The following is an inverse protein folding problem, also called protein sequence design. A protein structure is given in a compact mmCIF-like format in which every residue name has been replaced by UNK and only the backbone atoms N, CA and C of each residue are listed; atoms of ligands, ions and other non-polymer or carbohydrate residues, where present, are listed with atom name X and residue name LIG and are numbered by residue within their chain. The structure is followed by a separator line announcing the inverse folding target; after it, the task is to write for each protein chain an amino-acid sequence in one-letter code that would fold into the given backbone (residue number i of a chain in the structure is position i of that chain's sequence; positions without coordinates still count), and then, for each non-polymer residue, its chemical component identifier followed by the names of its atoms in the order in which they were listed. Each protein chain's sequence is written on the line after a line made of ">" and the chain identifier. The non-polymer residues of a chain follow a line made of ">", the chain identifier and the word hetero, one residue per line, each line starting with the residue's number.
data_IF_869853127113
#
_entry.id   IF_869853127113
#
_cell.length_a   1.000
_cell.length_b   1.000
_cell.length_c   1.000
_cell.angle_alpha   90.00
_cell.angle_beta   90.00
_cell.angle_gamma   90.00
#
_symmetry.space_group_name_H-M   'P 1'
#
loop_
_entity.id
_entity.type
_entity.pdbx_description
1 polymer ?
#
# COMPACT_ATOMS: atom_id res chain seq x y z
N UNK A 1 -79.36 -7.23 -57.31
CA UNK A 1 -78.88 -7.50 -58.58
C UNK A 1 -79.30 -9.20 -58.45
N UNK A 2 -79.96 -9.10 -59.87
CA UNK A 2 -80.49 -10.72 -60.08
C UNK A 2 -78.80 -11.32 -59.79
N UNK A 3 -79.10 -12.57 -59.10
CA UNK A 3 -77.80 -13.41 -58.88
C UNK A 3 -78.03 -14.70 -60.15
N UNK A 4 -77.39 -14.17 -61.31
CA UNK A 4 -77.64 -15.33 -62.29
C UNK A 4 -76.67 -16.13 -62.32
N UNK A 5 -77.32 -17.62 -62.22
CA UNK A 5 -76.79 -18.85 -61.46
C UNK A 5 -76.65 -19.62 -63.76
N UNK A 6 -75.17 -19.78 -63.76
CA UNK A 6 -75.11 -20.56 -64.60
C UNK A 6 -75.94 -21.48 -65.12
N UNK A 7 -76.62 -22.10 -64.38
CA UNK A 7 -77.86 -23.54 -64.57
C UNK A 7 -78.93 -22.83 -64.79
N UNK A 8 -79.37 -21.52 -64.60
CA UNK A 8 -80.48 -20.61 -64.74
C UNK A 8 -79.81 -20.08 -66.81
N UNK A 9 -78.89 -19.50 -66.62
CA UNK A 9 -78.58 -19.06 -67.90
C UNK A 9 -78.60 -20.71 -69.23
N UNK A 10 -78.45 -21.37 -68.90
CA UNK A 10 -78.46 -22.30 -69.86
C UNK A 10 -79.81 -22.79 -70.30
N UNK A 11 -80.65 -23.25 -69.30
CA UNK A 11 -81.99 -23.72 -69.06
C UNK A 11 -83.29 -22.18 -69.48
N UNK A 12 -82.60 -20.95 -69.82
CA UNK A 12 -83.27 -20.28 -70.15
C UNK A 12 -84.40 -20.06 -71.56
N UNK A 13 -85.14 -20.21 -71.58
CA UNK A 13 -86.30 -20.70 -73.07
C UNK A 13 -86.98 -19.41 -73.17
N UNK A 14 -86.74 -18.72 -74.35
CA UNK A 14 -87.21 -17.88 -75.38
C UNK A 14 -88.51 -18.43 -75.96
N UNK A 15 -89.55 -17.10 -76.65
CA UNK A 15 -90.58 -16.88 -77.27
C UNK A 15 -90.25 -16.77 -78.74
N UNK A 16 -90.73 -17.72 -79.66
CA UNK A 16 -90.29 -17.67 -80.97
C UNK A 16 -90.98 -17.06 -81.86
N UNK A 17 -90.92 -15.84 -82.47
CA UNK A 17 -91.16 -14.98 -83.13
C UNK A 17 -90.89 -15.00 -84.43
N UNK A 18 -91.65 -13.98 -85.54
CA UNK A 18 -91.25 -14.47 -87.07
C UNK A 18 -90.69 -13.80 -87.90
N UNK A 19 -89.86 -13.10 -86.93
CA UNK A 19 -88.33 -12.63 -87.07
C UNK A 19 -87.72 -12.27 -85.76
N UNK A 20 -87.09 -13.85 -85.56
CA UNK A 20 -86.19 -14.22 -84.50
C UNK A 20 -84.57 -14.81 -84.56
N UNK A 21 -84.00 -14.43 -83.79
CA UNK A 21 -82.56 -15.57 -83.76
C UNK A 21 -82.39 -17.03 -84.36
N UNK A 22 -81.61 -17.65 -84.26
CA UNK A 22 -81.61 -19.30 -84.53
C UNK A 22 -81.51 -19.66 -83.37
N UNK A 23 -82.68 -20.49 -82.78
CA UNK A 23 -82.15 -20.82 -81.59
C UNK A 23 -81.36 -22.12 -81.32
N UNK A 24 -80.70 -22.54 -82.25
CA UNK A 24 -79.53 -23.58 -82.15
C UNK A 24 -77.88 -22.49 -81.45
N UNK A 25 -77.88 -21.26 -82.48
CA UNK A 25 -76.68 -20.34 -81.98
C UNK A 25 -77.02 -19.87 -80.81
N UNK A 26 -78.09 -19.89 -79.81
CA UNK A 26 -78.53 -19.13 -79.18
C UNK A 26 -78.15 -19.29 -77.85
N UNK A 27 -78.56 -21.36 -78.18
CA UNK A 27 -78.29 -22.40 -77.31
C UNK A 27 -76.90 -22.60 -76.82
N UNK A 28 -75.50 -22.29 -77.82
CA UNK A 28 -74.38 -22.63 -77.94
C UNK A 28 -74.05 -21.22 -76.75
N UNK A 29 -74.88 -20.65 -77.69
CA UNK A 29 -74.00 -18.61 -77.16
C UNK A 29 -74.43 -18.84 -75.30
N UNK A 30 -75.50 -19.61 -75.06
CA UNK A 30 -76.00 -19.53 -73.48
C UNK A 30 -75.05 -20.32 -72.67
N UNK A 31 -74.77 -21.35 -73.42
CA UNK A 31 -73.77 -22.28 -72.98
C UNK A 31 -72.54 -22.18 -72.89
N UNK A 32 -71.90 -21.47 -73.94
CA UNK A 32 -70.36 -20.55 -73.54
C UNK A 32 -70.66 -19.60 -72.40
N UNK A 33 -72.24 -18.66 -72.34
CA UNK A 33 -71.89 -17.62 -71.56
C UNK A 33 -72.17 -18.46 -69.88
N UNK A 34 -72.84 -19.16 -69.97
CA UNK A 34 -72.98 -19.84 -68.85
C UNK A 34 -71.71 -20.47 -67.99
N UNK A 35 -70.71 -21.06 -69.05
CA UNK A 35 -69.69 -21.51 -68.78
C UNK A 35 -68.13 -20.39 -68.13
N UNK A 36 -68.55 -19.18 -69.05
CA UNK A 36 -67.84 -18.19 -68.44
C UNK A 36 -68.21 -17.59 -67.43
N UNK A 37 -69.56 -17.50 -66.68
CA UNK A 37 -69.99 -17.22 -65.39
C UNK A 37 -69.57 -17.78 -64.71
N UNK A 38 -69.98 -19.44 -64.82
CA UNK A 38 -68.90 -20.38 -64.21
C UNK A 38 -67.90 -20.11 -63.72
N UNK A 39 -66.59 -20.21 -64.15
CA UNK A 39 -65.55 -19.57 -64.56
C UNK A 39 -65.20 -18.25 -63.62
N UNK A 40 -66.21 -17.08 -63.75
CA UNK A 40 -65.74 -16.47 -63.09
C UNK A 40 -66.06 -16.10 -61.78
N UNK A 41 -67.15 -16.76 -61.25
CA UNK A 41 -67.97 -17.24 -59.91
C UNK A 41 -66.67 -18.20 -58.92
N UNK A 42 -65.87 -18.94 -59.41
CA UNK A 42 -65.09 -19.87 -58.65
C UNK A 42 -63.61 -18.79 -58.88
N UNK A 43 -63.65 -18.18 -59.42
CA UNK A 43 -62.32 -16.95 -59.71
C UNK A 43 -62.59 -16.36 -58.62
N UNK A 44 -63.71 -15.77 -58.57
CA UNK A 44 -64.24 -14.51 -58.06
C UNK A 44 -64.38 -15.41 -55.87
N UNK A 45 -64.85 -16.13 -55.79
CA UNK A 45 -64.97 -17.56 -54.50
C UNK A 45 -63.62 -17.93 -53.98
N UNK A 46 -62.28 -17.87 -55.04
CA UNK A 46 -61.30 -18.20 -54.36
C UNK A 46 -60.77 -16.87 -54.26
N UNK A 47 -60.41 -15.29 -54.86
CA UNK A 47 -60.07 -14.78 -55.06
C UNK A 47 -60.22 -14.16 -53.17
N UNK A 48 -61.86 -14.17 -52.64
CA UNK A 48 -62.64 -14.18 -51.62
C UNK A 48 -61.49 -14.86 -50.36
N UNK A 49 -61.39 -16.28 -50.64
CA UNK A 49 -61.03 -16.84 -49.32
C UNK A 49 -59.58 -16.70 -49.44
N UNK A 50 -58.72 -16.01 -50.28
CA UNK A 50 -57.48 -15.56 -50.30
C UNK A 50 -57.36 -14.12 -49.48
N UNK A 51 -58.01 -13.50 -49.84
CA UNK A 51 -58.67 -12.19 -49.34
C UNK A 51 -58.64 -12.20 -48.07
N UNK A 52 -59.44 -13.13 -47.63
CA UNK A 52 -59.70 -13.31 -46.09
C UNK A 52 -58.72 -14.02 -45.11
N UNK A 53 -57.85 -15.08 -46.03
CA UNK A 53 -56.52 -15.47 -45.14
C UNK A 53 -55.45 -14.48 -45.13
N UNK A 54 -55.32 -13.35 -46.39
CA UNK A 54 -54.74 -12.39 -46.00
C UNK A 54 -54.89 -11.23 -45.20
N UNK A 55 -56.16 -10.83 -44.99
CA UNK A 55 -56.72 -10.28 -43.87
C UNK A 55 -56.27 -10.64 -42.72
N UNK A 56 -56.91 -11.99 -42.51
CA UNK A 56 -56.52 -12.30 -40.99
C UNK A 56 -54.70 -12.37 -40.98
N UNK A 57 -54.18 -12.32 -41.49
CA UNK A 57 -52.71 -12.80 -42.14
C UNK A 57 -52.37 -11.24 -41.29
N UNK A 58 -52.55 -10.37 -42.15
CA UNK A 58 -52.12 -8.99 -41.73
C UNK A 58 -52.73 -8.36 -40.61
N UNK A 59 -54.20 -8.91 -40.03
CA UNK A 59 -54.30 -8.34 -38.59
C UNK A 59 -53.72 -9.17 -37.85
N UNK A 60 -53.22 -10.22 -37.20
CA UNK A 60 -52.01 -11.45 -36.74
C UNK A 60 -50.96 -10.35 -36.55
N UNK A 61 -50.28 -10.18 -38.11
CA UNK A 61 -48.76 -9.60 -37.82
C UNK A 61 -48.78 -8.33 -37.53
N UNK A 62 -49.83 -7.15 -37.55
CA UNK A 62 -49.78 -5.97 -36.49
C UNK A 62 -49.95 -5.91 -35.27
N UNK A 63 -51.07 -7.05 -34.69
CA UNK A 63 -51.01 -7.45 -33.43
C UNK A 63 -49.37 -7.98 -32.67
N UNK A 64 -48.70 -8.79 -33.60
CA UNK A 64 -47.30 -8.94 -33.29
C UNK A 64 -46.54 -7.87 -33.62
N UNK A 65 -46.46 -7.01 -34.06
CA UNK A 65 -45.89 -5.61 -33.88
C UNK A 65 -46.11 -4.42 -32.77
N UNK A 66 -47.20 -4.41 -32.67
CA UNK A 66 -47.55 -4.23 -31.24
C UNK A 66 -47.22 -4.36 -30.52
N UNK A 67 -47.48 -5.63 -30.21
CA UNK A 67 -46.73 -6.24 -28.72
C UNK A 67 -45.36 -6.18 -28.72
N UNK A 68 -44.61 -5.89 -29.97
CA UNK A 68 -43.29 -6.11 -29.82
C UNK A 68 -43.00 -4.86 -30.00
N UNK A 69 -43.45 -3.68 -30.55
CA UNK A 69 -43.10 -2.22 -30.29
C UNK A 69 -43.84 -2.03 -28.31
N UNK A 70 -44.63 -2.51 -27.91
CA UNK A 70 -45.23 -2.12 -26.29
C UNK A 70 -43.77 -2.53 -25.42
N UNK A 71 -43.26 -4.24 -25.45
CA UNK A 71 -41.91 -4.37 -25.33
C UNK A 71 -41.14 -3.41 -25.15
N UNK A 72 -40.67 -3.14 -26.46
CA UNK A 72 -39.46 -2.47 -26.77
C UNK A 72 -39.71 -0.82 -25.79
N UNK A 73 -40.43 -0.30 -25.96
CA UNK A 73 -40.89 0.77 -25.16
C UNK A 73 -40.75 0.42 -23.66
N UNK A 74 -41.15 -0.72 -22.95
CA UNK A 74 -40.83 -1.34 -21.99
C UNK A 74 -39.34 -1.92 -21.11
N UNK A 75 -38.87 -2.51 -22.30
CA UNK A 75 -37.57 -2.80 -22.16
C UNK A 75 -36.38 -1.10 -21.56
N UNK A 76 -36.84 -0.32 -23.09
CA UNK A 76 -35.99 1.14 -23.35
C UNK A 76 -36.04 1.88 -21.68
N UNK A 77 -37.22 1.48 -20.58
CA UNK A 77 -37.82 2.36 -19.67
C UNK A 77 -37.11 2.02 -18.88
N UNK A 78 -37.53 0.53 -18.70
CA UNK A 78 -36.35 -0.52 -17.73
C UNK A 78 -35.08 -0.20 -17.68
N UNK A 79 -34.56 -0.28 -18.79
CA UNK A 79 -32.80 0.07 -18.77
C UNK A 79 -32.39 2.07 -18.84
N UNK A 80 -33.76 2.41 -18.97
CA UNK A 80 -33.20 4.25 -18.51
C UNK A 80 -33.38 3.86 -16.79
N UNK A 81 -34.61 3.31 -16.21
CA UNK A 81 -34.72 3.22 -14.95
C UNK A 81 -33.18 2.55 -14.43
N UNK A 82 -33.07 1.53 -14.54
CA UNK A 82 -31.87 0.77 -13.73
C UNK A 82 -30.24 1.53 -13.97
N UNK A 83 -30.18 2.20 -15.44
CA UNK A 83 -29.30 3.15 -15.69
C UNK A 83 -29.27 4.75 -14.77
N UNK A 84 -30.17 5.16 -14.27
CA UNK A 84 -30.09 6.15 -13.02
C UNK A 84 -30.32 5.65 -12.20
N UNK A 85 -30.65 4.37 -11.49
CA UNK A 85 -30.70 4.04 -10.16
C UNK A 85 -29.11 3.40 -10.04
N UNK A 86 -28.74 2.99 -10.89
CA UNK A 86 -27.11 2.63 -10.83
C UNK A 86 -25.91 3.89 -10.50
N UNK A 87 -26.66 5.06 -11.67
CA UNK A 87 -25.97 6.23 -11.36
C UNK A 87 -25.65 6.87 -9.64
N UNK A 88 -26.98 6.60 -9.15
CA UNK A 88 -27.64 7.05 -8.18
C UNK A 88 -26.89 6.60 -6.58
N UNK A 89 -26.78 5.56 -7.09
CA UNK A 89 -25.89 4.18 -6.40
C UNK A 89 -24.56 4.35 -6.25
N UNK A 90 -24.02 4.61 -7.23
CA UNK A 90 -22.54 5.14 -7.96
C UNK A 90 -22.23 6.44 -6.98
N UNK A 91 -23.14 7.35 -6.87
CA UNK A 91 -23.05 8.72 -6.50
C UNK A 91 -22.73 8.58 -4.99
N UNK A 92 -23.94 7.92 -4.40
CA UNK A 92 -24.19 7.65 -2.90
C UNK A 92 -22.76 6.79 -2.89
N UNK A 93 -22.29 6.07 -2.91
CA UNK A 93 -21.08 5.24 -2.28
C UNK A 93 -19.71 6.23 -2.49
N UNK A 94 -19.52 6.66 -4.34
CA UNK A 94 -18.67 7.78 -4.15
C UNK A 94 -18.70 8.67 -2.90
N UNK A 95 -19.90 9.30 -2.37
CA UNK A 95 -19.52 10.30 -1.59
C UNK A 95 -19.00 9.63 -0.17
N UNK A 96 -19.73 8.42 0.05
CA UNK A 96 -19.75 8.14 1.83
C UNK A 96 -18.68 7.47 1.34
N UNK A 97 -17.57 6.71 0.59
CA UNK A 97 -16.19 6.45 0.70
C UNK A 97 -15.03 7.80 0.56
N UNK A 98 -15.75 8.59 -0.17
CA UNK A 98 -15.15 10.16 0.23
C UNK A 98 -15.26 10.63 1.38
N UNK A 99 -16.00 10.96 2.39
CA UNK A 99 -16.51 11.18 3.55
C UNK A 99 -15.44 9.90 4.95
N UNK A 100 -15.68 8.52 4.63
CA UNK A 100 -15.03 8.09 5.40
C UNK A 100 -13.25 8.23 4.71
N UNK A 101 -12.81 8.44 3.60
CA UNK A 101 -11.30 8.59 3.57
C UNK A 101 -10.47 9.73 4.56
N UNK A 102 -12.00 11.19 4.38
CA UNK A 102 -11.57 11.99 4.77
C UNK A 102 -11.86 11.89 6.64
N UNK A 103 -12.52 10.93 7.42
CA UNK A 103 -12.30 10.74 8.33
C UNK A 103 -11.10 9.82 8.92
N UNK A 104 -10.78 9.08 8.27
CA UNK A 104 -9.84 8.47 8.00
C UNK A 104 -8.43 9.04 8.37
N UNK A 105 -8.41 10.07 7.44
CA UNK A 105 -7.37 11.06 7.35
C UNK A 105 -6.95 11.70 8.31
N UNK A 106 -7.93 12.23 9.32
CA UNK A 106 -8.33 13.35 9.78
C UNK A 106 -8.17 12.73 11.08
N UNK A 107 -8.55 11.45 11.53
CA UNK A 107 -7.87 10.59 12.31
C UNK A 107 -6.89 10.50 12.66
N UNK A 108 -5.91 9.55 11.80
CA UNK A 108 -4.40 9.57 11.42
C UNK A 108 -3.59 10.34 11.60
N UNK A 109 -4.19 11.90 11.30
CA UNK A 109 -3.45 13.11 11.69
C UNK A 109 -3.69 13.48 12.70
N UNK A 110 -5.05 13.32 13.67
CA UNK A 110 -4.77 13.49 15.07
C UNK A 110 -3.63 12.73 15.59
N UNK A 111 -3.85 11.75 15.45
CA UNK A 111 -3.08 10.67 16.39
C UNK A 111 -2.01 10.81 15.91
N UNK A 112 -1.38 10.87 15.06
CA UNK A 112 0.19 11.35 14.44
C UNK A 112 0.78 12.36 15.17
N UNK A 113 0.23 13.47 15.42
CA UNK A 113 0.21 14.78 16.18
C UNK A 113 0.06 14.03 17.74
N UNK A 114 -0.58 13.71 17.89
CA UNK A 114 -0.68 13.05 19.66
C UNK A 114 0.36 12.22 19.68
N UNK A 115 1.18 11.34 19.03
CA UNK A 115 1.84 10.49 19.29
C UNK A 115 3.34 11.26 19.33
N UNK A 116 3.61 12.12 18.21
CA UNK A 116 4.52 12.95 18.18
C UNK A 116 5.06 14.18 19.52
N UNK A 117 3.65 14.43 20.02
CA UNK A 117 3.63 15.70 21.40
C UNK A 117 4.00 14.62 22.51
N UNK A 118 3.63 13.07 22.26
CA UNK A 118 3.73 12.47 23.65
C UNK A 118 5.23 12.00 23.44
N UNK A 119 5.88 11.73 22.46
CA UNK A 119 6.84 11.19 22.13
C UNK A 119 8.09 12.67 22.46
N UNK A 120 7.82 13.57 22.34
CA UNK A 120 8.58 14.78 22.39
C UNK A 120 8.43 14.97 23.93
N UNK A 121 7.42 15.02 24.94
CA UNK A 121 7.18 15.23 26.28
C UNK A 121 8.36 13.87 26.84
N UNK A 122 8.34 12.96 26.56
CA UNK A 122 8.85 11.19 27.16
C UNK A 122 10.35 11.89 26.95
N UNK A 123 10.91 12.42 25.67
CA UNK A 123 12.00 12.53 25.52
C UNK A 123 12.82 13.72 26.21
N UNK A 124 11.97 14.77 26.65
CA UNK A 124 12.41 16.03 27.48
C UNK A 124 12.68 15.66 28.68
N UNK A 125 11.58 14.68 29.21
CA UNK A 125 11.55 13.97 30.63
C UNK A 125 13.01 13.21 30.81
N UNK A 126 13.15 12.33 29.57
CA UNK A 126 14.54 11.55 29.66
C UNK A 126 15.57 12.35 29.77
N UNK A 127 15.93 13.55 29.11
CA UNK A 127 16.45 14.07 28.89
C UNK A 127 17.48 15.01 30.15
N UNK A 128 15.99 15.06 31.20
CA UNK A 128 15.98 16.10 32.05
C UNK A 128 16.47 14.87 33.49
N UNK A 129 15.69 14.01 33.73
CA UNK A 129 16.54 12.62 34.13
C UNK A 129 18.39 12.25 34.11
N UNK A 130 18.57 11.83 32.62
CA UNK A 130 19.53 12.04 32.82
C UNK A 130 20.88 13.07 32.79
N UNK A 131 20.26 14.38 32.90
CA UNK A 131 21.03 15.25 33.47
C UNK A 131 21.15 15.75 34.68
N UNK A 132 19.91 14.93 35.49
CA UNK A 132 20.05 15.23 37.07
C UNK A 132 20.86 14.13 37.22
N UNK A 133 20.82 12.70 36.66
CA UNK A 133 21.89 11.29 36.91
C UNK A 133 23.26 11.96 36.89
N UNK A 134 23.40 13.15 35.90
CA UNK A 134 24.77 13.21 35.10
C UNK A 134 25.24 13.79 36.15
N UNK A 135 24.89 14.98 36.85
CA UNK A 135 25.06 16.31 37.65
C UNK A 135 25.22 15.50 39.16
N UNK A 136 24.44 14.39 39.75
CA UNK A 136 24.77 13.57 40.85
C UNK A 136 26.25 12.70 41.11
N UNK A 137 26.54 12.15 39.51
CA UNK A 137 27.43 11.15 39.70
C UNK A 137 28.78 11.62 39.61
N UNK A 138 28.64 13.32 38.74
CA UNK A 138 29.60 14.35 38.76
C UNK A 138 29.79 14.58 40.12
N UNK A 139 28.95 15.14 40.88
CA UNK A 139 29.43 15.51 42.53
C UNK A 139 29.78 14.49 43.18
N UNK A 140 29.48 13.38 43.42
CA UNK A 140 30.04 12.16 43.87
C UNK A 140 30.99 12.05 43.59
N UNK A 141 31.61 12.00 42.39
CA UNK A 141 33.15 11.85 41.70
C UNK A 141 33.82 12.71 42.41
N UNK A 142 33.40 13.91 42.60
CA UNK A 142 34.33 14.75 42.56
C UNK A 142 34.15 15.33 44.73
N UNK A 143 33.48 14.61 45.56
CA UNK A 143 33.47 14.35 46.54
C UNK A 143 34.21 13.35 47.00
N UNK A 144 34.22 12.59 46.00
CA UNK A 144 35.40 11.20 46.56
C UNK A 144 37.06 11.71 46.21
N UNK A 145 36.84 12.06 45.36
CA UNK A 145 38.22 13.09 44.32
C UNK A 145 38.92 13.58 45.56
N UNK A 146 37.68 14.27 46.29
CA UNK A 146 38.62 15.64 47.39
C UNK A 146 39.05 14.55 48.84
N UNK A 147 37.97 13.67 48.85
CA UNK A 147 38.69 12.73 49.98
C UNK A 147 40.01 12.24 49.94
N UNK A 148 39.96 11.58 48.26
CA UNK A 148 41.27 10.61 48.46
C UNK A 148 42.51 11.79 48.37
N UNK A 149 42.35 13.12 47.67
CA UNK A 149 43.43 14.00 48.06
C UNK A 149 43.64 14.28 49.64
N UNK A 150 42.89 14.66 50.36
CA UNK A 150 42.91 14.71 51.80
C UNK A 150 43.56 13.88 52.28
N UNK A 151 43.13 12.50 51.87
CA UNK A 151 43.99 11.19 52.75
C UNK A 151 45.17 11.38 52.08
N UNK A 152 46.15 11.81 50.68
CA UNK A 152 47.26 11.69 49.99
C UNK A 152 48.00 12.40 51.20
N UNK A 153 47.34 13.77 51.44
CA UNK A 153 48.12 15.17 51.94
C UNK A 153 47.66 14.53 53.77
N UNK A 154 47.32 14.00 54.29
CA UNK A 154 47.50 13.48 55.32
C UNK A 154 48.75 11.89 55.30
N UNK A 155 48.70 11.25 54.62
CA UNK A 155 49.46 9.93 54.37
C UNK A 155 50.74 10.43 54.07
N UNK A 156 51.19 11.55 53.61
CA UNK A 156 52.64 12.11 52.95
C UNK A 156 53.05 13.16 54.62
N UNK A 157 52.04 13.86 55.32
CA UNK A 157 52.35 14.10 56.69
C UNK A 157 52.79 12.95 57.58
N UNK A 158 52.05 11.52 56.97
CA UNK A 158 52.69 11.12 58.70
C UNK A 158 54.16 10.35 58.10
N UNK A 159 54.30 10.17 56.73
CA UNK A 159 55.39 9.59 56.33
C UNK A 159 56.67 11.08 56.57
N UNK A 160 56.20 11.73 56.75
CA UNK A 160 57.27 12.52 56.75
C UNK A 160 57.47 12.97 58.26
N UNK A 161 56.24 13.11 59.16
CA UNK A 161 56.47 13.12 60.93
C UNK A 161 57.12 11.24 61.04
N UNK A 162 56.95 10.55 60.80
CA UNK A 162 57.77 9.04 60.34
C UNK A 162 59.44 9.27 60.48
N UNK A 163 59.36 9.89 59.49
CA UNK A 163 61.02 9.89 58.90
C UNK A 163 61.45 10.90 59.81
N UNK A 164 60.97 12.17 59.99
CA UNK A 164 61.60 12.92 60.97
C UNK A 164 62.02 12.64 62.65
N UNK A 165 61.04 11.61 62.98
CA UNK A 165 61.33 10.53 64.11
C UNK A 165 62.65 9.58 63.73
N UNK A 166 62.64 8.92 62.88
CA UNK A 166 63.66 8.15 62.73
C UNK A 166 64.89 8.93 62.93
N UNK A 167 65.30 10.19 61.84
CA UNK A 167 66.43 10.92 61.84
C UNK A 167 66.84 11.72 63.54
N UNK A 168 65.91 11.77 63.99
CA UNK A 168 66.07 12.11 65.22
C UNK A 168 66.35 11.22 66.58
N UNK A 169 66.27 10.26 65.74
CA UNK A 169 66.25 8.73 66.37
C UNK A 169 68.03 8.37 66.03
N UNK A 170 68.17 8.14 65.46
CA UNK A 170 69.06 7.96 64.57
C UNK A 170 69.96 8.87 65.05
N UNK A 171 70.12 10.34 65.13
CA UNK A 171 71.36 11.24 65.78
C UNK A 171 70.89 11.08 66.80
N UNK A 172 70.02 10.93 67.75
CA UNK A 172 70.27 11.02 69.24
C UNK A 172 71.24 9.72 69.52
N UNK A 173 71.27 8.26 68.77
CA UNK A 173 71.76 7.54 68.56
C UNK A 173 72.84 7.50 68.33
N UNK A 174 73.74 8.42 66.92
CA UNK A 174 75.04 8.18 66.81
C UNK A 174 75.57 9.46 68.14
N UNK A 175 74.66 10.48 68.47
CA UNK A 175 75.52 11.09 70.05
C UNK A 175 75.82 10.19 70.62
N UNK A 176 75.08 9.37 71.48
CA UNK A 176 75.72 8.32 72.23
C UNK A 176 76.30 7.32 71.67
N UNK A 177 76.66 6.85 70.67
CA UNK A 177 77.90 6.19 69.86
C UNK A 177 79.16 7.05 70.26
N UNK A 178 78.58 8.18 69.49
CA UNK A 178 80.30 9.17 69.93
C UNK A 178 80.88 9.80 71.35
N UNK A 179 79.89 9.78 72.11
CA UNK A 179 79.81 9.73 73.47
C UNK A 179 80.69 8.48 74.23
N UNK A 180 80.44 7.48 73.20
CA UNK A 180 80.90 5.95 74.11
C UNK A 180 82.29 5.56 73.15
N UNK A 181 82.74 6.22 72.25
CA UNK A 181 83.48 6.26 71.43
C UNK A 181 84.41 7.12 72.37
N UNK A 182 84.54 8.43 72.51
CA UNK A 182 85.01 9.43 73.35
C UNK A 182 85.52 8.53 74.89
N UNK A 183 84.62 7.54 75.09
CA UNK A 183 85.30 6.37 76.54
C UNK A 183 86.17 5.56 75.96
N UNK A 184 85.84 5.19 74.95
CA UNK A 184 86.86 3.98 74.33
C UNK A 184 88.11 4.77 74.05
N UNK A 185 88.09 5.53 73.50
CA UNK A 185 89.45 6.38 73.11
C UNK A 185 90.23 6.41 74.44
N UNK A 186 89.77 7.00 75.50
CA UNK A 186 89.56 6.82 76.85
C UNK A 186 90.60 5.77 77.79
N UNK A 187 90.04 4.37 77.51
CA UNK A 187 90.02 2.96 77.48
C UNK A 187 91.41 2.25 77.19
N UNK A 188 91.31 2.56 76.46
CA UNK A 188 92.50 1.98 75.69
C UNK A 188 94.05 3.05 75.63
N UNK A 189 95.14 3.11 76.66
CA UNK A 189 95.89 3.14 76.95
C UNK A 189 96.76 1.90 77.95
N UNK A 190 97.15 0.92 78.26
CA UNK A 190 97.83 -0.17 78.46
C UNK A 190 97.09 -1.48 78.68
N UNK A 191 97.53 -2.55 78.23
CA UNK A 191 98.73 -3.04 77.90
C UNK A 191 98.22 -4.75 77.00
N UNK A 192 99.35 -4.72 76.00
CA UNK A 192 99.96 -5.63 75.44
C UNK A 192 99.38 -7.67 75.96
N UNK A 193 98.90 -8.45 75.42
CA UNK A 193 99.51 -9.43 75.38
C UNK A 193 99.26 -10.02 73.73
N UNK A 194 100.28 -10.85 73.75
CA UNK A 194 100.82 -11.96 72.31
C UNK A 194 100.08 -13.32 73.05
N UNK A 195 99.44 -14.24 71.65
CA UNK A 195 99.42 -15.53 71.49
C UNK A 195 98.34 -15.89 70.64
N UNK A 196 98.65 -16.35 69.45
CA UNK A 196 98.27 -17.81 69.05
C UNK A 196 97.61 -18.57 68.55
N UNK A 197 96.63 -18.55 67.61
CA UNK A 197 95.88 -19.89 67.03
C UNK A 197 94.44 -20.62 67.89
N UNK A 198 93.52 -21.46 66.62
CA UNK A 198 93.39 -21.16 65.24
C UNK A 198 91.93 -21.49 64.96
N UNK A 199 92.15 -21.80 63.76
CA UNK A 199 90.33 -22.49 62.88
C UNK A 199 89.05 -21.73 63.40
N UNK A 200 88.41 -21.86 62.18
CA UNK A 200 87.80 -22.60 61.31
C UNK A 200 86.06 -21.68 60.03
N UNK A 201 87.02 -22.27 58.68
CA UNK A 201 86.23 -21.90 57.60
C UNK A 201 84.84 -22.70 57.71
N UNK A 202 84.03 -22.25 57.45
CA UNK A 202 83.32 -23.02 56.18
C UNK A 202 82.55 -22.00 55.06
N UNK A 203 82.53 -21.98 53.93
CA UNK A 203 81.79 -22.52 52.37
C UNK A 203 80.98 -23.57 53.00
N UNK A 204 79.80 -23.93 52.10
CA UNK A 204 79.26 -23.38 51.29
C UNK A 204 77.63 -22.95 50.79
N UNK A 205 77.24 -22.39 49.76
CA UNK A 205 76.54 -23.22 48.92
C UNK A 205 74.57 -23.13 49.64
N UNK A 206 73.59 -22.54 48.69
CA UNK A 206 72.42 -22.87 48.14
C UNK A 206 71.44 -22.98 48.89
N UNK A 207 70.04 -21.96 48.34
CA UNK A 207 69.31 -22.55 47.49
C UNK A 207 67.94 -21.34 47.48
N UNK A 208 67.63 -21.63 46.30
CA UNK A 208 66.39 -21.11 45.80
C UNK A 208 66.04 -20.17 45.11
N UNK A 209 66.31 -20.90 44.10
CA UNK A 209 65.03 -20.89 42.57
C UNK A 209 63.55 -20.65 42.62
N UNK A 210 62.76 -19.54 41.86
CA UNK A 210 61.56 -19.35 40.96
C UNK A 210 61.67 -18.23 39.99
N UNK A 211 61.90 -18.62 39.10
CA UNK A 211 61.29 -18.12 37.64
C UNK A 211 59.95 -18.58 37.55
N UNK A 212 58.98 -18.05 37.23
CA UNK A 212 57.78 -18.90 36.50
C UNK A 212 56.95 -17.27 36.09
N UNK A 213 56.94 -17.71 34.90
CA UNK A 213 56.15 -17.15 33.75
C UNK A 213 54.44 -17.78 34.05
N UNK A 214 53.82 -16.40 34.45
CA UNK A 214 52.24 -16.62 34.21
C UNK A 214 51.19 -15.29 33.34
N UNK A 215 51.84 -15.58 31.72
CA UNK A 215 50.52 -15.87 31.28
C UNK A 215 49.39 -15.08 31.07
N UNK A 216 48.98 -14.24 29.89
CA UNK A 216 47.91 -13.67 29.36
C UNK A 216 46.88 -13.44 30.31
N UNK A 217 46.38 -12.46 30.42
CA UNK A 217 44.90 -12.08 29.71
C UNK A 217 44.52 -10.89 29.00
N UNK A 218 43.90 -11.63 27.85
CA UNK A 218 43.04 -10.61 26.79
C UNK A 218 42.81 -9.60 27.12
N UNK A 219 43.43 -7.94 26.65
CA UNK A 219 42.41 -6.81 26.47
C UNK A 219 41.68 -6.86 25.55
N UNK A 220 40.30 -7.75 25.52
CA UNK A 220 39.21 -7.14 24.42
C UNK A 220 38.91 -5.90 24.74
N UNK A 221 38.88 -4.90 24.64
CA UNK A 221 37.54 -3.75 23.74
C UNK A 221 38.49 -2.37 22.93
N UNK A 222 38.02 -2.18 22.21
CA UNK A 222 37.71 -1.36 21.05
C UNK A 222 38.68 -0.29 21.20
N UNK A 223 38.63 -0.03 20.51
CA UNK A 223 39.95 1.57 19.74
C UNK A 223 38.41 2.37 20.02
N UNK A 224 38.86 3.33 20.83
CA UNK A 224 38.43 4.72 20.80
C UNK A 224 39.43 5.71 20.04
N UNK A 225 38.96 6.21 19.31
CA UNK A 225 38.74 7.82 18.89
C UNK A 225 39.83 8.04 17.59
N UNK A 226 39.64 8.44 17.03
CA UNK A 226 39.50 9.77 15.92
C UNK A 226 39.88 9.92 14.38
N UNK A 227 39.36 9.78 13.21
CA UNK A 227 39.36 10.66 11.91
C UNK A 227 38.30 11.65 12.25
N UNK A 228 38.75 12.83 12.09
CA UNK A 228 37.78 14.11 11.89
C UNK A 228 37.43 14.03 10.26
N UNK A 229 36.22 12.89 10.05
CA UNK A 229 35.42 13.72 8.66
C UNK A 229 35.19 15.53 8.65
N UNK A 230 35.34 15.70 8.00
CA UNK A 230 34.95 17.21 7.07
C UNK A 230 34.15 17.28 6.38
N UNK A 231 33.48 18.21 6.94
CA UNK A 231 32.45 19.14 6.46
C UNK A 231 31.44 18.49 5.73
N UNK A 232 30.00 18.06 6.15
CA UNK A 232 28.76 17.99 5.17
C UNK A 232 28.20 19.21 4.56
N UNK A 233 28.68 19.60 3.23
CA UNK A 233 28.30 21.28 2.50
C UNK A 233 26.30 20.56 2.79
N UNK A 234 25.63 21.52 2.62
CA UNK A 234 24.19 21.83 2.38
C UNK A 234 23.89 22.26 1.34
N UNK A 235 23.62 20.56 0.35
CA UNK A 235 23.19 20.62 -0.74
C UNK A 235 21.86 21.42 -0.31
N UNK A 236 21.91 22.94 -0.83
CA UNK A 236 20.70 23.83 -1.60
C UNK A 236 20.29 23.66 -2.71
N UNK A 237 19.06 23.17 -2.49
CA UNK A 237 18.24 23.66 -4.14
C UNK A 237 18.42 23.21 -5.78
N UNK A 238 17.79 22.35 -5.93
CA UNK A 238 17.31 22.74 -7.49
C UNK A 238 16.11 23.29 -7.53
N UNK A 239 16.25 25.10 -8.02
CA UNK A 239 15.34 25.57 -8.19
C UNK A 239 14.48 24.73 -9.68
N UNK A 240 13.12 24.38 -9.50
CA UNK A 240 12.35 23.77 -10.07
C UNK A 240 11.18 24.46 -10.33
N UNK A 241 10.78 24.96 -11.48
CA UNK A 241 10.01 26.28 -11.89
C UNK A 241 8.63 25.18 -12.04
N UNK A 242 7.20 26.00 -11.89
CA UNK A 242 6.28 25.64 -12.03
C UNK A 242 5.47 25.40 -12.92
N UNK A 243 6.43 24.45 -13.74
CA UNK A 243 5.51 24.33 -14.97
C UNK A 243 5.54 22.96 -15.43
N UNK A 244 3.83 22.53 -14.70
CA UNK A 244 3.26 21.35 -15.51
C UNK A 244 2.06 20.90 -14.53
N UNK A 245 1.15 21.64 -15.30
CA UNK A 245 -0.28 21.65 -14.86
C UNK A 245 -0.90 20.99 -15.99
N UNK A 246 -0.48 20.39 -17.03
CA UNK A 246 -0.89 20.05 -18.35
C UNK A 246 -0.92 18.64 -18.46
N UNK A 247 -0.90 17.73 -17.82
CA UNK A 247 -0.78 16.64 -18.35
C UNK A 247 -1.15 15.83 -17.39
N UNK A 248 -2.58 15.62 -16.73
CA UNK A 248 -3.65 14.59 -16.05
C UNK A 248 -5.03 15.19 -16.71
N UNK A 249 -4.80 15.22 -18.15
CA UNK A 249 -6.24 15.29 -18.89
C UNK A 249 -6.20 13.97 -19.73
N UNK A 250 -4.69 13.47 -19.97
CA UNK A 250 -4.41 12.98 -21.29
C UNK A 250 -4.05 11.00 -20.45
N UNK A 251 -4.93 10.40 -20.41
CA UNK A 251 -4.95 8.77 -21.05
C UNK A 251 -5.77 8.27 -19.37
N UNK A 252 -7.17 8.33 -19.54
CA UNK A 252 -8.05 7.56 -19.60
C UNK A 252 -7.79 6.95 -21.41
N UNK A 253 -7.25 6.01 -21.06
CA UNK A 253 -7.49 4.64 -21.87
C UNK A 253 -8.72 4.28 -22.47
N UNK A 254 -9.09 4.69 -23.39
CA UNK A 254 -10.36 4.50 -24.21
C UNK A 254 -10.15 2.72 -24.04
N UNK A 255 -11.17 1.83 -23.31
CA UNK A 255 -11.06 0.79 -24.14
C UNK A 255 -12.51 0.80 -24.84
N UNK A 256 -11.92 1.01 -26.10
CA UNK A 256 -13.47 0.54 -27.15
C UNK A 256 -13.74 -0.17 -27.00
N UNK A 257 -14.58 -0.75 -26.41
CA UNK A 257 -15.21 -1.92 -26.57
C UNK A 257 -15.83 -1.55 -27.59
N UNK A 258 -16.00 -2.14 -28.98
CA UNK A 258 -16.48 -1.75 -30.34
C UNK A 258 -17.87 -2.66 -29.94
N UNK A 259 -18.52 -2.36 -29.36
CA UNK A 259 -20.11 -2.90 -29.68
C UNK A 259 -20.60 -2.21 -31.23
N UNK A 260 -20.53 -3.61 -31.63
CA UNK A 260 -21.18 -3.52 -33.33
C UNK A 260 -22.44 -2.38 -33.01
N UNK A 261 -22.37 -1.87 -33.97
CA UNK A 261 -23.67 -0.50 -33.71
C UNK A 261 -24.73 -1.33 -34.08
N UNK A 262 -25.73 -1.74 -32.89
CA UNK A 262 -27.53 -2.11 -33.68
C UNK A 262 -27.26 -0.99 -34.41
N UNK A 263 -27.97 -1.47 -35.82
CA UNK A 263 -28.35 -1.18 -37.27
C UNK A 263 -29.63 -0.05 -36.60
N UNK A 264 -29.62 0.90 -37.09
CA UNK A 264 -30.93 1.73 -37.40
C UNK A 264 -31.89 0.94 -37.66
N UNK A 265 -33.53 1.68 -37.78
CA UNK A 265 -34.33 0.88 -38.05
C UNK A 265 -33.90 0.59 -39.97
N UNK A 266 -33.96 2.31 -40.24
CA UNK A 266 -33.68 2.69 -41.59
C UNK A 266 -32.16 1.83 -42.63
N UNK A 267 -31.45 1.46 -41.70
CA UNK A 267 -30.23 0.32 -41.90
C UNK A 267 -31.28 -0.96 -42.51
N UNK A 268 -32.02 -1.43 -41.45
CA UNK A 268 -32.54 -3.17 -41.59
C UNK A 268 -33.69 -2.41 -42.71
N UNK A 269 -34.17 -1.62 -42.85
CA UNK A 269 -35.06 -1.79 -43.91
C UNK A 269 -34.66 -1.20 -45.24
N UNK A 270 -33.12 -0.52 -45.52
CA UNK A 270 -32.53 -0.85 -46.45
C UNK A 270 -31.92 -2.20 -47.18
N UNK A 271 -31.55 -2.95 -46.03
CA UNK A 271 -31.41 -4.29 -46.11
C UNK A 271 -32.06 -5.08 -46.77
N UNK A 272 -33.48 -5.14 -45.65
CA UNK A 272 -34.79 -5.87 -46.81
C UNK A 272 -35.05 -5.50 -47.98
N UNK A 273 -34.98 -4.51 -48.56
CA UNK A 273 -35.11 -3.47 -49.79
C UNK A 273 -34.13 -4.56 -50.73
N UNK A 274 -33.02 -4.98 -50.31
CA UNK A 274 -32.25 -5.42 -51.22
C UNK A 274 -31.93 -6.93 -51.08
N UNK A 275 -32.36 -8.15 -50.51
CA UNK A 275 -33.14 -9.48 -50.27
C UNK A 275 -34.63 -8.93 -51.13
N UNK A 276 -35.25 -8.56 -51.56
CA UNK A 276 -36.47 -8.10 -52.55
C UNK A 276 -36.40 -8.40 -53.97
N UNK A 277 -35.01 -7.66 -54.49
CA UNK A 277 -34.75 -8.15 -56.08
C UNK A 277 -34.10 -9.27 -56.27
#
# INVERSE_FOLDING_TARGET
>A
MTDVNPADISRQTFLITKKGFDAQQVRAYLEDLASGVALMRQELEEVKDRNTVLESEVASTKAAEEALQMTLVTATRTKDEMLREAKEQAEELRHEAFQEAQRARSEAIRESDDLLTRSREEALQLLEDAKRNAQSVIAAARAEGRDLRDQVVHLRQALASSRAALEGTLTATLETVAETDDLLALANLTETIDDDAPVVVPDPEDLGVISEDVAESEYDDVEASADPEPGLEPESEPDAEPELVDALVGETSSVELEFEAVPTADQLLAQLRSIGD
#
